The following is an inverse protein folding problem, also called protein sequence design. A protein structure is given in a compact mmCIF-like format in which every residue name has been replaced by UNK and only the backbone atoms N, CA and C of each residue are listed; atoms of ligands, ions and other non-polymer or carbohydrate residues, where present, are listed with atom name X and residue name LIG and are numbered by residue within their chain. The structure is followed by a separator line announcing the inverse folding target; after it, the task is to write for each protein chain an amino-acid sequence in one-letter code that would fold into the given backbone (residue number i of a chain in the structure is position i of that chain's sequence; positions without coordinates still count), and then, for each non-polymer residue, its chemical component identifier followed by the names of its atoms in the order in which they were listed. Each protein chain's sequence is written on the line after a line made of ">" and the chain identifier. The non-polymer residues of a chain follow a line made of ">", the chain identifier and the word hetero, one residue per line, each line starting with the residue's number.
data_IF_904780440972
#
_entry.id   IF_904780440972
#
_cell.length_a   1.000
_cell.length_b   1.000
_cell.length_c   1.000
_cell.angle_alpha   90.00
_cell.angle_beta   90.00
_cell.angle_gamma   90.00
#
_symmetry.space_group_name_H-M   'P 1'
#
loop_
_entity.id
_entity.type
_entity.pdbx_description
1 polymer ?
#
# COMPACT_ATOMS: atom_id res chain seq x y z
N UNK A 1 -15.03 12.77 -33.40
CA UNK A 1 -14.93 12.30 -32.24
C UNK A 1 -15.18 12.75 -31.20
N UNK A 2 -15.94 12.22 -30.57
CA UNK A 2 -16.38 12.82 -29.25
C UNK A 2 -14.84 12.38 -27.88
N UNK A 3 -14.98 13.73 -27.40
CA UNK A 3 -13.32 14.22 -26.58
C UNK A 3 -14.25 13.58 -25.38
N UNK A 4 -13.79 12.46 -24.92
CA UNK A 4 -13.49 11.68 -24.12
C UNK A 4 -12.71 12.29 -22.66
N UNK A 5 -13.83 12.79 -22.17
CA UNK A 5 -12.22 13.18 -20.61
C UNK A 5 -12.22 12.52 -19.33
N UNK A 6 -11.14 12.20 -18.99
CA UNK A 6 -11.01 11.53 -17.62
C UNK A 6 -10.55 12.36 -16.29
N UNK A 7 -11.84 11.90 -15.73
CA UNK A 7 -11.52 12.62 -13.98
C UNK A 7 -11.68 11.48 -12.81
N UNK A 8 -10.55 11.87 -12.07
CA UNK A 8 -10.05 10.99 -11.11
C UNK A 8 -11.10 11.53 -9.66
N UNK A 9 -11.94 10.34 -9.60
CA UNK A 9 -12.80 10.54 -8.29
C UNK A 9 -12.18 10.29 -7.17
N UNK A 10 -12.10 11.34 -5.73
CA UNK A 10 -11.42 11.05 -5.00
C UNK A 10 -12.60 11.57 -3.86
N UNK A 11 -12.55 9.84 -2.99
CA UNK A 11 -13.72 9.63 -1.70
C UNK A 11 -13.75 10.90 -0.68
N UNK A 12 -14.99 11.35 -0.92
CA UNK A 12 -15.46 12.38 -0.03
C UNK A 12 -15.28 11.62 1.59
N UNK A 13 -14.26 11.85 2.04
CA UNK A 13 -14.27 11.20 3.38
C UNK A 13 -14.24 11.84 4.14
N UNK A 14 -15.19 11.29 5.30
CA UNK A 14 -15.83 12.46 7.06
C UNK A 14 -14.49 12.75 7.44
N UNK A 15 -14.64 13.84 8.27
CA UNK A 15 -13.96 14.52 8.73
C UNK A 15 -13.45 13.21 10.10
N UNK A 16 -14.00 12.60 10.16
CA UNK A 16 -13.80 11.43 11.54
C UNK A 16 -12.59 10.05 10.90
N UNK A 17 -13.12 10.10 9.34
CA UNK A 17 -12.22 8.90 9.01
C UNK A 17 -11.59 9.60 7.97
N UNK A 18 -10.53 10.82 8.35
CA UNK A 18 -9.40 11.13 7.22
C UNK A 18 -8.03 10.56 7.21
N UNK A 19 -7.82 9.85 8.31
CA UNK A 19 -6.40 9.50 8.64
C UNK A 19 -6.40 7.91 7.89
N UNK A 20 -7.55 7.45 7.38
CA UNK A 20 -7.95 5.81 6.77
C UNK A 20 -6.78 6.49 5.32
N UNK A 21 -6.83 8.34 4.67
CA UNK A 21 -6.28 8.12 3.46
C UNK A 21 -4.26 8.23 3.75
N UNK A 22 -4.43 8.97 4.94
CA UNK A 22 -2.94 8.81 5.39
C UNK A 22 -2.40 7.42 5.18
N UNK A 23 -2.83 6.35 5.98
CA UNK A 23 -2.82 5.03 6.53
C UNK A 23 -3.06 4.66 4.62
N UNK A 24 -4.01 4.84 4.19
CA UNK A 24 -3.43 3.88 3.15
C UNK A 24 -2.70 4.17 1.98
N UNK A 25 -2.36 5.40 1.88
CA UNK A 25 -1.09 6.01 1.55
C UNK A 25 0.66 5.65 1.84
N UNK A 26 0.40 5.12 3.32
CA UNK A 26 1.24 4.69 3.73
C UNK A 26 1.84 2.79 3.80
N UNK A 27 2.89 2.73 3.01
CA UNK A 27 2.98 0.82 2.53
C UNK A 27 2.96 0.19 3.89
N UNK A 28 3.72 0.76 5.03
CA UNK A 28 3.50 0.12 6.63
C UNK A 28 2.65 -0.47 6.63
N UNK A 29 1.12 -0.62 6.17
CA UNK A 29 -0.01 -1.12 6.25
C UNK A 29 0.18 -2.77 5.88
N UNK A 30 0.97 -2.57 4.87
CA UNK A 30 0.95 -4.19 4.47
C UNK A 30 1.72 -4.86 4.97
N UNK A 31 2.59 -5.18 5.75
CA UNK A 31 3.23 -6.02 6.86
C UNK A 31 2.97 -5.84 8.29
N UNK A 32 1.85 -5.10 8.74
CA UNK A 32 1.26 -5.14 9.91
C UNK A 32 -0.03 -5.68 9.88
N UNK A 33 -0.52 -6.88 10.12
CA UNK A 33 -1.89 -7.19 10.35
C UNK A 33 -2.96 -6.48 10.80
N UNK A 34 -2.89 -5.38 12.01
CA UNK A 34 -3.80 -4.62 12.21
C UNK A 34 -4.36 -3.62 11.72
N UNK A 35 -3.59 -2.89 10.66
CA UNK A 35 -4.47 -2.28 9.36
C UNK A 35 -4.71 -2.43 8.69
N UNK A 36 -4.11 -3.76 8.03
CA UNK A 36 -5.15 -5.04 6.86
C UNK A 36 -6.42 -5.05 7.34
N UNK A 37 -6.40 -5.11 8.67
CA UNK A 37 -8.03 -5.90 9.46
C UNK A 37 -8.19 -4.45 9.78
N UNK A 38 -8.14 -3.33 9.39
CA UNK A 38 -8.76 -1.95 9.40
C UNK A 38 -9.34 -1.72 8.30
N UNK A 39 -9.04 -2.16 7.19
CA UNK A 39 -9.40 -1.99 5.93
C UNK A 39 -10.69 -3.22 5.26
N UNK A 40 -9.97 -4.36 6.37
CA UNK A 40 -11.35 -5.83 6.15
C UNK A 40 -12.55 -5.36 6.60
N UNK A 41 -12.56 -4.54 7.59
CA UNK A 41 -13.69 -4.37 8.57
C UNK A 41 -14.19 -3.24 7.90
N UNK A 42 -14.06 -2.67 7.05
CA UNK A 42 -14.95 -1.62 5.93
C UNK A 42 -15.92 -2.84 5.01
N UNK A 43 -15.38 -3.34 4.37
CA UNK A 43 -15.71 -4.78 3.14
C UNK A 43 -15.17 -5.69 3.16
N UNK A 44 -15.15 -6.55 3.64
CA UNK A 44 -13.84 -7.92 3.40
C UNK A 44 -14.16 -8.00 1.92
N UNK A 45 -15.25 -8.23 1.48
CA UNK A 45 -15.33 -8.57 0.10
C UNK A 45 -14.73 -7.50 -1.16
N UNK A 46 -15.30 -6.11 -1.25
CA UNK A 46 -14.82 -5.06 -1.09
C UNK A 46 -13.15 -5.28 -1.45
N UNK A 47 -12.74 -4.77 0.09
CA UNK A 47 -10.97 -5.22 0.14
C UNK A 47 -10.52 -6.28 -0.92
N UNK A 48 -10.94 -7.80 -0.51
CA UNK A 48 -10.66 -8.45 -1.66
C UNK A 48 -10.85 -8.21 -3.51
N UNK A 49 -11.88 -7.87 -3.97
CA UNK A 49 -12.21 -7.38 -5.16
C UNK A 49 -10.83 -5.95 -5.32
N UNK A 50 -10.93 -5.26 -4.91
CA UNK A 50 -9.45 -4.82 -5.22
C UNK A 50 -8.15 -5.23 -5.03
N UNK A 51 -7.87 -6.12 -4.82
CA UNK A 51 -6.60 -6.92 -4.79
C UNK A 51 -6.13 -6.16 -3.54
N UNK A 52 -7.19 -6.33 -2.52
CA UNK A 52 -5.69 -6.02 -1.32
C UNK A 52 -4.89 -4.35 -1.26
N UNK A 53 -5.51 -3.80 -2.06
CA UNK A 53 -5.46 -2.23 -2.44
C UNK A 53 -6.23 -0.93 -1.43
N UNK A 54 -5.70 -0.50 -0.28
CA UNK A 54 -6.34 0.67 0.41
C UNK A 54 -6.76 1.80 -0.33
N UNK A 55 -5.80 2.21 -1.13
CA UNK A 55 -6.26 3.87 -2.01
C UNK A 55 -7.42 3.18 -2.54
N UNK A 56 -7.18 2.16 -3.65
CA UNK A 56 -8.78 1.62 -4.65
C UNK A 56 -9.74 1.14 -3.96
N UNK A 57 -9.95 0.68 -2.93
CA UNK A 57 -10.78 0.11 -1.76
C UNK A 57 -11.69 1.63 -1.69
N UNK A 58 -10.84 2.69 -1.15
CA UNK A 58 -11.56 4.02 -0.32
C UNK A 58 -11.79 4.63 -1.76
N UNK A 59 -11.59 4.65 -2.48
CA UNK A 59 -12.24 5.42 -3.94
C UNK A 59 -13.63 4.58 -4.37
N UNK A 60 -13.73 2.88 -4.06
CA UNK A 60 -14.85 2.38 -4.15
C UNK A 60 -15.91 1.99 -3.29
N UNK A 61 -15.62 2.16 -2.30
CA UNK A 61 -16.84 2.36 -1.24
C UNK A 61 -18.02 3.14 -1.16
N UNK A 62 -18.91 2.79 -0.78
CA UNK A 62 -19.70 3.72 -1.02
C UNK A 62 -19.88 4.55 0.01
N UNK A 63 -20.60 5.35 -0.37
CA UNK A 63 -20.37 7.24 1.05
C UNK A 63 -21.61 6.47 1.76
N UNK A 64 -22.75 6.10 1.84
CA UNK A 64 -23.54 5.77 2.86
C UNK A 64 -22.55 4.82 4.23
N UNK A 65 -21.23 3.77 3.40
CA UNK A 65 -20.77 2.68 4.01
C UNK A 65 -19.51 3.59 4.97
N UNK A 66 -18.99 4.60 4.72
CA UNK A 66 -18.38 5.47 4.90
C UNK A 66 -18.94 6.29 6.29
N UNK A 67 -20.21 7.16 5.63
CA UNK A 67 -20.95 7.68 6.83
C UNK A 67 -21.49 6.42 8.04
N UNK A 68 -21.63 5.75 7.90
CA UNK A 68 -22.50 4.53 8.83
C UNK A 68 -20.89 4.08 9.70
N UNK A 69 -19.53 3.81 9.03
CA UNK A 69 -18.28 3.99 9.92
C UNK A 69 -17.87 5.23 10.41
N UNK A 70 -18.04 6.49 9.84
CA UNK A 70 -18.35 7.70 10.53
C UNK A 70 -19.02 7.70 11.83
N UNK A 71 -20.15 7.07 12.14
CA UNK A 71 -20.80 6.63 13.87
C UNK A 71 -20.53 5.92 14.63
N UNK A 72 -19.49 4.65 13.68
CA UNK A 72 -19.16 3.91 14.46
C UNK A 72 -18.41 3.97 15.46
N UNK A 73 -18.27 4.12 16.63
CA UNK A 73 -17.32 3.92 17.84
C UNK A 73 -16.29 3.24 17.80
N UNK A 74 -16.88 1.59 17.64
CA UNK A 74 -15.98 0.52 17.69
C UNK A 74 -14.62 0.88 16.28
N UNK A 75 -15.56 1.35 15.29
CA UNK A 75 -14.61 1.45 14.45
C UNK A 75 -13.52 2.89 14.33
N UNK A 76 -13.83 3.89 14.92
CA UNK A 76 -13.19 4.69 15.44
C UNK A 76 -11.69 4.96 16.52
N UNK A 77 -12.29 4.28 17.27
CA UNK A 77 -11.15 3.75 18.43
C UNK A 77 -10.10 2.81 17.63
N UNK A 78 -10.38 1.79 16.64
CA UNK A 78 -9.50 1.23 16.09
C UNK A 78 -9.08 2.11 14.98
N UNK A 79 -9.64 3.09 14.53
CA UNK A 79 -8.83 4.02 13.41
C UNK A 79 -7.85 4.68 13.97
N UNK A 80 -8.19 5.31 15.18
CA UNK A 80 -7.48 6.36 15.97
C UNK A 80 -6.13 5.38 16.46
N UNK A 81 -6.19 4.15 16.96
CA UNK A 81 -5.29 3.54 17.53
C UNK A 81 -4.34 3.17 16.14
N UNK A 82 -4.88 3.00 15.41
CA UNK A 82 -4.22 2.37 13.70
C UNK A 82 -3.45 3.69 13.88
N UNK A 83 -3.73 5.12 13.64
CA UNK A 83 -3.38 6.20 13.57
C UNK A 83 -2.13 6.38 14.50
N UNK A 84 -2.45 6.34 15.75
CA UNK A 84 -1.18 6.33 17.00
C UNK A 84 0.13 5.55 16.80
N UNK A 85 -0.39 4.23 16.31
CA UNK A 85 0.47 3.12 16.19
C UNK A 85 1.51 3.56 14.60
N UNK A 86 0.93 4.49 13.80
CA UNK A 86 1.80 4.90 12.41
C UNK A 86 2.59 6.04 12.61
N UNK A 87 1.89 7.21 14.00
CA UNK A 87 2.90 7.92 13.85
C UNK A 87 3.71 7.67 15.30
N UNK A 88 3.62 6.71 15.91
CA UNK A 88 4.71 6.27 16.85
C UNK A 88 5.43 5.54 16.16
N UNK A 89 5.59 4.69 15.14
CA UNK A 89 6.47 4.22 14.12
C UNK A 89 7.13 4.69 13.58
N UNK A 90 6.23 6.40 13.18
CA UNK A 90 7.34 7.23 12.19
C UNK A 90 8.36 7.61 13.51
N UNK A 91 7.91 8.13 14.42
CA UNK A 91 8.44 9.20 15.44
C UNK A 91 9.51 8.61 16.16
N UNK A 92 9.75 7.25 16.58
CA UNK A 92 10.31 6.63 18.02
C UNK A 92 11.86 6.72 16.98
N UNK A 93 12.50 6.88 18.81
CA UNK A 93 13.90 6.49 17.95
C UNK A 93 14.60 4.75 17.59
N UNK A 94 14.79 5.27 16.18
CA UNK A 94 15.01 3.80 15.51
C UNK A 94 16.23 3.10 16.24
N UNK A 95 15.94 2.01 15.35
CA UNK A 95 17.91 0.90 16.46
C UNK A 95 19.05 1.53 16.04
N UNK A 96 18.88 2.23 14.42
CA UNK A 96 20.03 2.73 13.76
C UNK A 96 20.19 3.99 14.55
N UNK A 97 19.44 4.93 14.23
CA UNK A 97 19.48 6.24 15.46
C UNK A 97 20.38 5.93 16.64
N UNK A 98 20.12 4.63 17.53
CA UNK A 98 19.99 4.00 18.69
C UNK A 98 22.14 4.10 18.83
N UNK A 99 22.12 3.15 17.72
CA UNK A 99 23.52 2.56 17.59
C UNK A 99 24.62 2.52 17.35
N UNK A 100 23.58 4.03 15.45
CA UNK A 100 25.45 4.68 14.86
C UNK A 100 24.90 6.14 15.07
N UNK A 101 24.67 6.86 16.20
CA UNK A 101 24.32 8.22 16.54
C UNK A 101 25.88 9.27 16.68
N UNK A 102 27.12 8.24 15.97
CA UNK A 102 28.28 9.09 15.88
C UNK A 102 28.66 8.89 14.57
N UNK A 103 28.08 8.65 13.88
CA UNK A 103 28.38 8.10 12.16
C UNK A 103 27.68 8.88 11.01
N UNK A 104 28.38 9.53 10.32
CA UNK A 104 28.24 10.35 9.22
C UNK A 104 27.32 9.78 8.73
N UNK A 105 25.72 10.48 8.88
CA UNK A 105 24.49 10.34 8.06
C UNK A 105 24.72 9.61 6.75
N UNK A 106 25.11 8.32 6.25
CA UNK A 106 25.50 8.32 4.88
C UNK A 106 24.06 7.21 4.60
N UNK A 107 23.29 8.72 3.12
CA UNK A 107 22.45 7.56 2.25
C UNK A 107 22.68 6.83 1.69
N UNK A 108 21.77 5.85 2.01
CA UNK A 108 22.25 4.69 0.70
C UNK A 108 21.08 4.70 -0.04
N UNK A 109 21.52 4.38 -1.40
CA UNK A 109 20.88 4.30 -2.61
C UNK A 109 20.70 2.81 -2.72
N UNK A 110 19.60 2.24 -2.63
CA UNK A 110 19.42 0.73 -3.45
C UNK A 110 18.42 0.49 -4.33
N UNK A 111 19.44 0.08 -5.53
CA UNK A 111 18.60 0.17 -6.92
C UNK A 111 18.28 -1.32 -7.07
N UNK A 112 17.38 -1.24 -7.73
CA UNK A 112 16.89 -2.41 -8.36
C UNK A 112 15.59 -2.61 -9.68
N UNK A 113 15.60 -3.72 -10.01
CA UNK A 113 14.73 -3.83 -11.27
C UNK A 113 13.31 -3.80 -10.70
N UNK A 114 13.27 -4.76 -9.77
CA UNK A 114 12.11 -5.01 -8.91
C UNK A 114 11.98 -4.80 -7.44
N UNK A 115 10.35 -4.35 -6.99
CA UNK A 115 10.39 -4.23 -5.15
C UNK A 115 9.03 -5.04 -5.08
N UNK A 116 8.89 -6.22 -4.78
CA UNK A 116 8.25 -6.77 -3.90
C UNK A 116 7.37 -6.36 -2.35
N UNK A 117 7.33 -5.24 -2.53
CA UNK A 117 6.67 -5.15 -1.24
C UNK A 117 4.83 -5.60 -1.11
N UNK A 118 4.02 -5.64 -1.61
CA UNK A 118 2.96 -6.25 -1.65
C UNK A 118 2.30 -6.49 -3.34
N UNK A 119 1.36 -7.36 -3.30
CA UNK A 119 0.64 -7.74 -4.41
C UNK A 119 0.09 -5.84 -5.39
N UNK A 120 -0.81 -5.34 -4.39
CA UNK A 120 -1.47 -4.17 -4.82
C UNK A 120 -0.66 -3.24 -5.18
N UNK A 121 1.54 -3.38 -5.46
CA UNK A 121 1.92 -2.38 -5.97
C UNK A 121 3.14 -3.75 -7.09
N UNK A 122 2.29 -4.03 -8.87
CA UNK A 122 2.63 -5.23 -8.99
C UNK A 122 4.21 -4.58 -9.93
N UNK A 123 5.56 -4.22 -9.04
CA UNK A 123 6.35 -3.93 -9.53
C UNK A 123 7.83 -5.13 -9.54
N UNK A 124 7.24 -5.90 -9.33
CA UNK A 124 8.24 -6.79 -9.52
C UNK A 124 7.74 -8.76 -10.27
N UNK A 125 8.48 -9.72 -9.97
CA UNK A 125 8.15 -10.30 -10.93
C UNK A 125 8.67 -12.03 -10.31
N UNK A 126 9.39 -12.01 -9.58
CA UNK A 126 10.23 -13.25 -8.43
C UNK A 126 10.76 -12.85 -7.21
N UNK A 127 11.48 -13.88 -7.09
CA UNK A 127 12.46 -13.85 -6.03
C UNK A 127 13.63 -12.72 -5.66
N UNK A 128 13.98 -12.41 -6.60
CA UNK A 128 14.87 -10.77 -6.50
C UNK A 128 14.17 -9.90 -5.86
N UNK A 129 12.68 -9.33 -6.84
CA UNK A 129 11.51 -8.54 -6.10
C UNK A 129 11.34 -8.42 -4.62
N UNK A 130 11.37 -9.65 -4.38
CA UNK A 130 10.54 -10.33 -2.94
C UNK A 130 11.76 -10.46 -1.56
N UNK A 131 13.31 -9.88 -2.37
CA UNK A 131 14.23 -9.81 -0.87
C UNK A 131 14.47 -8.48 -1.64
N UNK A 132 14.44 -7.95 -2.59
CA UNK A 132 14.28 -6.38 -2.43
C UNK A 132 13.33 -5.42 -1.41
N UNK A 133 12.20 -6.06 -1.73
CA UNK A 133 10.99 -5.74 -0.95
C UNK A 133 10.90 -5.79 0.35
N UNK A 134 11.43 -6.88 1.06
CA UNK A 134 11.95 -7.34 2.24
C UNK A 134 13.10 -6.53 3.07
N UNK A 135 14.09 -6.15 2.07
CA UNK A 135 14.85 -5.46 2.06
C UNK A 135 14.62 -3.71 2.93
N UNK A 136 13.60 -3.15 1.55
CA UNK A 136 13.16 -2.32 2.47
C UNK A 136 12.27 -1.49 3.71
N UNK A 137 11.40 -3.42 3.91
CA UNK A 137 10.61 -3.15 5.04
C UNK A 137 11.47 -3.32 6.32
N UNK A 138 12.57 -3.96 6.28
CA UNK A 138 13.33 -4.53 7.62
C UNK A 138 14.16 -2.77 7.41
N UNK A 139 14.78 -2.34 6.33
CA UNK A 139 15.46 -1.12 6.61
C UNK A 139 14.41 -0.12 7.67
N UNK A 140 13.59 -0.18 6.83
CA UNK A 140 12.29 1.15 7.45
C UNK A 140 11.77 0.69 8.39
N UNK A 141 11.65 -1.05 9.44
CA UNK A 141 11.47 -0.96 10.74
C UNK A 141 13.00 -0.65 11.31
N UNK A 142 14.21 -0.89 11.13
CA UNK A 142 15.25 -0.52 11.59
C UNK A 142 15.80 0.95 11.63
N UNK A 143 15.05 2.25 11.14
CA UNK A 143 15.26 3.01 10.83
C UNK A 143 16.89 3.54 9.90
N UNK A 144 17.49 2.35 9.03
CA UNK A 144 18.49 2.49 8.27
C UNK A 144 18.10 4.03 6.81
N UNK A 145 19.34 4.81 6.92
CA UNK A 145 18.85 5.83 6.13
C UNK A 145 18.94 5.38 4.32
N UNK A 146 18.01 4.92 3.72
CA UNK A 146 17.84 3.58 2.49
C UNK A 146 16.71 4.15 1.75
N UNK A 147 17.05 4.99 0.48
CA UNK A 147 16.33 4.80 -0.67
C UNK A 147 16.16 3.90 -1.50
N UNK A 148 15.14 3.20 -2.10
CA UNK A 148 14.96 2.33 -3.03
C UNK A 148 14.75 3.37 -4.64
N UNK A 149 15.74 2.59 -5.35
CA UNK A 149 15.25 3.38 -6.76
C UNK A 149 15.03 1.98 -7.50
N UNK A 150 13.81 2.27 -8.79
CA UNK A 150 13.14 1.33 -9.48
C UNK A 150 12.50 2.10 -10.69
N UNK A 151 12.12 1.32 -11.07
CA UNK A 151 10.59 1.58 -12.31
C UNK A 151 9.54 1.27 -11.87
N UNK A 152 8.68 2.49 -12.17
CA UNK A 152 7.44 2.24 -12.28
C UNK A 152 6.54 1.58 -13.71
N UNK A 153 6.44 0.52 -13.20
CA UNK A 153 6.16 -0.57 -14.77
C UNK A 153 4.85 0.16 -15.05
N UNK A 154 4.52 0.40 -16.38
CA UNK A 154 3.22 0.34 -16.79
C UNK A 154 2.19 -1.09 -16.94
N UNK A 155 2.86 -1.68 -17.44
CA UNK A 155 2.42 -3.33 -16.64
C UNK A 155 3.46 -3.88 -15.73
N UNK A 156 2.87 -4.68 -15.12
CA UNK A 156 3.41 -5.66 -14.10
C UNK A 156 3.85 -6.76 -14.38
N UNK A 157 4.03 -7.95 -13.75
CA UNK A 157 4.22 -8.97 -14.49
C UNK A 157 2.48 -9.39 -14.65
N UNK A 158 2.62 -10.60 -15.31
CA UNK A 158 1.37 -11.09 -16.31
C UNK A 158 0.69 -11.99 -15.27
N UNK A 159 -0.70 -11.72 -15.64
CA UNK A 159 -1.63 -12.83 -14.70
C UNK A 159 -1.67 -14.29 -15.37
N UNK A 160 -1.02 -15.11 -15.11
CA UNK A 160 -1.22 -16.87 -15.58
C UNK A 160 -2.73 -17.03 -15.28
N UNK A 161 -3.25 -17.56 -16.39
CA UNK A 161 -4.30 -18.64 -16.16
C UNK A 161 -4.20 -19.93 -17.58
N UNK A 162 -4.88 -20.89 -16.87
CA UNK A 162 -5.03 -21.98 -17.64
C UNK A 162 -5.95 -21.85 -18.33
N UNK A 163 -5.96 -22.21 -19.96
CA UNK A 163 -6.87 -22.44 -21.15
C UNK A 163 -7.78 -23.43 -21.01
N UNK A 164 -8.46 -23.77 -21.47
CA UNK A 164 -9.75 -25.33 -21.57
C UNK A 164 -8.71 -26.72 -22.14
N UNK A 165 -7.64 -25.61 -22.45
CA UNK A 165 -6.65 -27.58 -23.14
C UNK A 165 -5.61 -27.25 -22.28
N UNK A 166 -5.25 -26.77 -21.21
CA UNK A 166 -4.27 -26.86 -20.38
C UNK A 166 -3.23 -25.73 -20.01
N UNK A 167 -3.11 -25.01 -21.46
CA UNK A 167 -2.07 -24.37 -21.79
C UNK A 167 -1.90 -23.06 -21.00
N UNK A 168 -0.76 -22.76 -20.47
CA UNK A 168 -0.65 -21.12 -20.19
C UNK A 168 -1.00 -20.54 -20.87
N UNK A 169 -1.48 -19.09 -20.70
CA UNK A 169 -1.82 -17.49 -21.11
C UNK A 169 -1.86 -16.52 -20.62
N UNK A 170 -1.19 -15.80 -20.64
CA UNK A 170 -0.52 -14.28 -19.78
C UNK A 170 -1.99 -12.96 -20.29
N UNK A 171 -2.16 -12.22 -19.19
CA UNK A 171 -2.58 -11.46 -19.40
C UNK A 171 -1.75 -10.33 -18.69
N UNK A 172 -1.60 -8.99 -19.33
CA UNK A 172 -1.05 -7.99 -18.97
C UNK A 172 -2.03 -6.79 -18.92
N UNK A 173 -2.04 -6.77 -17.48
CA UNK A 173 -3.00 -5.05 -16.92
C UNK A 173 -2.08 -4.10 -16.74
N UNK A 174 -3.09 -3.07 -17.32
CA UNK A 174 -2.37 -1.88 -17.00
C UNK A 174 -2.53 -1.15 -15.73
N UNK A 175 -1.26 -0.65 -15.27
CA UNK A 175 -1.17 -0.04 -13.74
C UNK A 175 -2.09 1.37 -13.82
N UNK A 176 -3.14 1.32 -12.93
CA UNK A 176 -3.45 2.67 -12.34
C UNK A 176 -2.79 3.36 -11.47
N UNK A 177 -2.24 4.13 -12.13
CA UNK A 177 -0.81 4.63 -10.83
C UNK A 177 -2.05 5.69 -9.88
N UNK A 178 -2.84 6.56 -10.68
CA UNK A 178 -4.18 7.51 -9.53
C UNK A 178 -4.84 6.71 -8.64
N UNK A 179 -4.75 4.83 -8.28
CA UNK A 179 -5.26 4.33 -7.37
C UNK A 179 -4.56 3.64 -6.51
N UNK A 180 -3.07 3.52 -6.71
CA UNK A 180 -2.06 3.13 -6.89
C UNK A 180 -1.58 3.32 -5.14
N UNK A 181 -1.16 2.69 -3.93
CA UNK A 181 -0.60 3.23 -2.93
C UNK A 181 1.57 3.93 -3.18
N UNK A 182 1.11 4.81 -3.94
CA UNK A 182 2.29 5.88 -4.26
C UNK A 182 1.79 7.33 -3.72
#
# INVERSE_FOLDING_TARGET
>A
MPTVRSFTVLPALPDLLKDLDVIARNMFWSWNPEFVELFKRIDSTLWSACGHNPVKMLGSVSQAKLDELAENQGYLGQLQRAGEKLKSYLEKPTWYEKVCSECTEPLIAYFSAEFGVHECLPIYAGGLGILAGDHLKSASDLGIPLVGFGLLYQKGYFRQYLNIDGWQQEIYVENDFYNMPI
#
